data_IF_634758393336
#
_entry.id   IF_634758393336
#
_cell.length_a   1.000
_cell.length_b   1.000
_cell.length_c   1.000
_cell.angle_alpha   90.00
_cell.angle_beta   90.00
_cell.angle_gamma   90.00
#
_symmetry.space_group_name_H-M   'P 1'
#
loop_
_entity.id
_entity.type
_entity.pdbx_description
1 polymer ?
#
# COMPACT_ATOMS: atom_id res chain seq x y z
N UNK A 1 -10.22 6.84 7.84
CA UNK A 1 -11.29 5.21 8.28
C UNK A 1 -11.00 4.78 9.40
N UNK A 2 -11.75 3.89 9.53
CA UNK A 2 -11.02 2.81 11.27
C UNK A 2 -10.60 1.91 11.10
N UNK A 3 -9.95 0.97 10.24
CA UNK A 3 -8.99 0.16 10.09
C UNK A 3 -7.99 -0.07 9.17
N UNK A 4 -6.51 -0.63 9.80
CA UNK A 4 -5.52 -0.56 8.65
C UNK A 4 -6.35 -1.06 7.27
N UNK A 5 -7.14 -2.12 7.34
CA UNK A 5 -7.44 -2.50 6.26
C UNK A 5 -8.59 -1.83 5.34
N UNK A 6 -9.11 -0.96 6.02
CA UNK A 6 -9.96 0.08 5.21
C UNK A 6 -9.20 1.13 4.64
N UNK A 7 -7.95 1.24 4.99
CA UNK A 7 -7.33 2.56 4.79
C UNK A 7 -6.68 2.31 3.64
N UNK A 8 -5.42 0.90 3.77
CA UNK A 8 -5.75 0.15 2.34
C UNK A 8 -6.59 -0.23 1.25
N UNK A 9 -7.60 -0.15 1.20
CA UNK A 9 -8.78 -0.47 0.63
C UNK A 9 -9.07 0.93 -0.24
N UNK A 10 -9.25 2.23 0.69
CA UNK A 10 -9.00 3.40 0.29
C UNK A 10 -7.69 4.06 -1.01
N UNK A 11 -6.35 3.14 -0.24
CA UNK A 11 -5.55 3.36 -1.37
C UNK A 11 -5.20 2.63 -2.70
N UNK A 12 -5.56 1.47 -2.68
CA UNK A 12 -6.36 0.83 -3.66
C UNK A 12 -7.06 1.49 -4.38
N UNK A 13 -8.41 2.12 -3.87
CA UNK A 13 -9.24 3.07 -4.97
C UNK A 13 -8.38 4.10 -5.33
N UNK A 14 -7.79 5.26 -4.56
CA UNK A 14 -7.11 6.20 -4.96
C UNK A 14 -6.09 6.02 -6.04
N UNK A 15 -4.98 4.48 -5.87
CA UNK A 15 -4.21 4.39 -7.35
C UNK A 15 -5.05 3.73 -8.37
N UNK A 16 -6.09 3.34 -8.35
CA UNK A 16 -7.14 2.93 -9.86
C UNK A 16 -7.61 4.39 -10.25
N UNK A 17 -8.40 5.06 -9.22
CA UNK A 17 -9.20 6.09 -10.10
C UNK A 17 -8.01 7.34 -10.03
N UNK A 18 -6.54 7.22 -9.91
CA UNK A 18 -5.47 8.14 -10.36
C UNK A 18 -5.31 7.94 -11.84
N UNK A 19 -5.30 6.96 -12.47
CA UNK A 19 -4.83 6.24 -13.79
C UNK A 19 -6.47 6.14 -14.56
N UNK A 20 -7.34 6.08 -13.76
CA UNK A 20 -8.57 6.05 -14.55
C UNK A 20 -9.18 8.28 -15.28
N UNK A 21 -8.55 8.19 -14.11
CA UNK A 21 -8.84 10.06 -14.39
C UNK A 21 -7.51 10.68 -15.43
N UNK A 22 -6.76 9.88 -15.77
CA UNK A 22 -5.70 10.42 -16.57
C UNK A 22 -5.56 9.49 -17.89
N UNK A 23 -6.64 9.04 -17.71
CA UNK A 23 -6.74 8.20 -19.21
C UNK A 23 -5.57 6.96 -19.11
N UNK A 24 -5.80 6.12 -18.12
CA UNK A 24 -4.81 5.47 -18.50
C UNK A 24 -5.34 3.73 -17.99
N UNK A 25 -5.39 3.11 -18.89
CA UNK A 25 -6.04 1.57 -18.51
C UNK A 25 -5.19 0.81 -17.82
N UNK A 26 -4.44 1.42 -16.51
CA UNK A 26 -3.50 0.63 -15.75
C UNK A 26 -3.94 0.43 -14.41
N UNK A 27 -4.61 -1.35 -14.44
CA UNK A 27 -5.68 -1.79 -13.40
C UNK A 27 -4.50 -2.95 -12.33
N UNK A 28 -3.33 -3.36 -12.76
CA UNK A 28 -2.77 -4.36 -12.13
C UNK A 28 -1.90 -3.65 -11.12
N UNK A 29 -1.94 -4.58 -9.89
CA UNK A 29 -1.14 -4.58 -8.86
C UNK A 29 -0.50 -4.98 -8.34
N UNK A 30 0.80 -4.63 -8.31
CA UNK A 30 1.94 -5.80 -7.90
C UNK A 30 2.07 -5.27 -6.38
N UNK A 31 2.39 -6.70 -6.00
CA UNK A 31 2.53 -6.99 -4.57
C UNK A 31 4.22 -8.27 -3.93
N UNK A 32 4.35 -8.11 -2.55
CA UNK A 32 4.85 -8.63 -2.53
C UNK A 32 5.07 -10.30 -2.24
N UNK A 33 5.45 -11.18 -2.38
CA UNK A 33 4.60 -12.62 -1.45
C UNK A 33 5.05 -12.76 0.11
N UNK A 34 4.78 -12.97 0.62
CA UNK A 34 4.03 -13.21 2.10
C UNK A 34 3.81 -11.68 2.49
N UNK A 35 3.10 -10.89 1.77
CA UNK A 35 2.62 -9.43 2.22
C UNK A 35 1.59 -9.71 2.67
N UNK A 36 0.86 -9.02 3.89
CA UNK A 36 -0.28 -9.15 4.32
C UNK A 36 -0.68 -7.08 4.77
N UNK A 37 -1.97 -7.33 4.37
CA UNK A 37 -2.91 -5.95 4.03
C UNK A 37 -3.87 -5.86 4.96
N UNK A 38 -4.40 -6.50 5.28
CA UNK A 38 -5.55 -6.81 5.91
C UNK A 38 -6.97 -8.46 5.50
N UNK A 39 -7.90 -7.96 5.97
CA UNK A 39 -8.72 -9.28 6.27
C UNK A 39 -10.02 -8.71 5.26
N UNK A 40 -10.12 -7.65 4.60
CA UNK A 40 -11.40 -6.78 3.45
C UNK A 40 -11.22 -7.41 2.03
N UNK A 41 -11.78 -7.79 1.62
CA UNK A 41 -11.63 -8.64 0.10
C UNK A 41 -10.73 -8.04 -0.64
N UNK A 42 -10.12 -6.53 -0.78
CA UNK A 42 -9.35 -6.23 -2.16
C UNK A 42 -7.89 -6.06 -0.90
N UNK A 43 -7.92 -6.00 0.06
CA UNK A 43 -6.98 -6.28 0.63
C UNK A 43 -6.10 -7.87 0.74
N UNK A 44 -7.34 -8.53 0.97
CA UNK A 44 -7.05 -10.31 0.74
C UNK A 44 -6.58 -10.50 -0.39
N UNK A 45 -7.17 -9.46 -1.63
CA UNK A 45 -6.54 -9.82 -2.92
C UNK A 45 -5.01 -9.27 -3.32
N UNK A 46 -4.27 -8.00 -2.31
CA UNK A 46 -2.93 -8.04 -2.30
C UNK A 46 -2.15 -8.42 -1.73
N UNK A 47 -2.78 -9.46 -0.84
CA UNK A 47 -2.27 -9.92 0.27
C UNK A 47 -1.47 -11.54 -0.26
N UNK A 48 -1.26 -12.41 0.74
CA UNK A 48 -0.14 -13.76 0.30
C UNK A 48 -2.01 -14.15 0.08
N UNK A 49 -1.80 -15.37 -0.62
CA UNK A 49 -2.94 -17.04 -0.78
C UNK A 49 -2.61 -17.46 -0.19
N UNK A 50 -2.93 -17.93 0.52
CA UNK A 50 -3.03 -18.95 2.00
C UNK A 50 -4.28 -19.58 1.99
N UNK A 51 -4.17 -20.66 3.23
CA UNK A 51 -5.13 -21.83 4.10
C UNK A 51 -5.84 -20.72 4.43
N UNK A 52 -5.90 -19.07 4.89
CA UNK A 52 -7.02 -17.96 5.76
C UNK A 52 -7.98 -17.48 4.68
N UNK A 53 -7.55 -17.48 3.19
CA UNK A 53 -8.21 -16.69 2.23
C UNK A 53 -8.91 -17.63 1.36
N UNK A 54 -8.29 -18.89 1.54
CA UNK A 54 -9.09 -20.03 0.62
C UNK A 54 -10.34 -19.70 0.44
N UNK A 55 -10.90 -19.67 1.21
CA UNK A 55 -12.92 -19.42 1.25
C UNK A 55 -13.06 -18.29 0.49
N UNK A 56 -12.63 -17.41 0.53
CA UNK A 56 -12.60 -16.19 -0.50
C UNK A 56 -12.52 -15.76 -1.34
N UNK A 57 -11.53 -16.97 -2.27
CA UNK A 57 -10.83 -16.74 -3.32
C UNK A 57 -11.41 -16.64 -4.37
N UNK A 58 -12.55 -17.26 -4.79
CA UNK A 58 -13.71 -16.86 -6.00
C UNK A 58 -14.12 -14.95 -5.83
N UNK A 59 -13.61 -14.36 -4.68
CA UNK A 59 -13.80 -12.82 -4.89
C UNK A 59 -12.55 -12.40 -4.72
N UNK A 60 -11.79 -12.75 -4.95
CA UNK A 60 -9.84 -12.23 -5.16
C UNK A 60 -9.83 -11.74 -6.49
N UNK A 61 -9.59 -10.82 -6.75
CA UNK A 61 -9.22 -10.32 -8.27
C UNK A 61 -7.65 -10.59 -8.01
N UNK A 62 -7.13 -10.59 -9.23
CA UNK A 62 -5.32 -11.00 -10.06
C UNK A 62 -4.26 -9.83 -9.53
N UNK A 63 -3.35 -10.43 -9.00
CA UNK A 63 -2.33 -9.41 -8.51
C UNK A 63 -0.88 -9.97 -9.38
N UNK A 64 -0.13 -9.19 -9.76
CA UNK A 64 1.72 -9.55 -9.87
C UNK A 64 2.28 -9.61 -8.52
N UNK A 65 2.80 -11.20 -8.14
CA UNK A 65 3.84 -11.09 -7.13
C UNK A 65 5.15 -11.40 -7.18
N UNK A 66 5.76 -10.21 -6.71
CA UNK A 66 7.10 -10.62 -7.06
C UNK A 66 7.88 -11.42 -5.62
N UNK A 67 8.86 -11.77 -5.64
CA UNK A 67 9.77 -12.73 -4.78
C UNK A 67 10.03 -11.87 -3.15
N UNK A 68 10.10 -12.35 -2.28
CA UNK A 68 10.40 -11.42 -1.18
C UNK A 68 12.19 -11.03 -1.65
N UNK A 69 12.71 -10.33 -1.08
CA UNK A 69 13.69 -9.82 -0.94
C UNK A 69 14.89 -10.50 -0.01
N UNK A 70 15.17 -12.10 0.16
CA UNK A 70 16.26 -12.81 0.57
C UNK A 70 17.48 -12.15 0.52
N UNK A 71 18.43 -12.35 1.95
CA UNK A 71 19.62 -11.84 1.67
C UNK A 71 20.92 -12.66 0.29
N UNK A 72 21.24 -11.96 -0.28
CA UNK A 72 21.90 -12.37 -1.59
C UNK A 72 20.94 -12.39 -2.67
N UNK A 73 19.69 -12.40 -2.92
CA UNK A 73 18.50 -12.56 -3.83
C UNK A 73 18.33 -11.32 -4.08
N UNK A 74 18.25 -9.92 -3.51
CA UNK A 74 17.69 -9.14 -3.57
C UNK A 74 17.30 -8.60 -5.42
N UNK A 75 18.12 -9.03 -5.94
CA UNK A 75 17.87 -8.21 -7.23
C UNK A 75 17.30 -9.09 -7.93
N UNK A 76 16.86 -10.59 -7.72
CA UNK A 76 15.68 -11.31 -8.25
C UNK A 76 14.13 -10.14 -8.08
N UNK A 77 14.24 -10.08 -7.06
CA UNK A 77 12.78 -9.22 -6.38
C UNK A 77 12.83 -8.06 -7.11
N UNK A 78 13.77 -7.36 -7.65
CA UNK A 78 14.15 -5.96 -8.22
C UNK A 78 14.00 -6.20 -9.58
N UNK A 79 14.25 -7.13 -10.18
CA UNK A 79 14.22 -7.23 -11.66
C UNK A 79 12.63 -7.83 -11.86
N UNK A 80 11.79 -8.61 -11.35
CA UNK A 80 10.47 -8.93 -11.17
C UNK A 80 9.84 -7.50 -11.28
N UNK A 81 9.83 -6.66 -10.16
CA UNK A 81 9.57 -5.29 -10.00
C UNK A 81 9.48 -4.70 -11.00
N UNK A 82 10.89 -4.75 -11.58
CA UNK A 82 11.14 -3.35 -13.18
C UNK A 82 10.58 -4.42 -14.49
N UNK A 83 10.32 -5.34 -14.24
CA UNK A 83 9.26 -6.10 -15.59
C UNK A 83 7.89 -6.07 -15.26
N UNK A 84 7.26 -5.68 -14.51
CA UNK A 84 6.42 -5.58 -13.54
C UNK A 84 5.64 -4.06 -14.20
N UNK A 85 6.58 -3.48 -13.23
CA UNK A 85 6.35 -2.02 -13.58
C UNK A 85 6.70 -1.54 -15.21
N UNK A 86 7.07 -2.29 -16.19
CA UNK A 86 7.40 -2.20 -17.13
C UNK A 86 6.46 -2.23 -18.29
N UNK A 87 5.26 -3.31 -17.70
CA UNK A 87 4.29 -3.62 -18.40
C UNK A 87 3.17 -3.15 -17.93
N UNK A 88 3.15 -1.53 -17.67
CA UNK A 88 2.12 -1.02 -16.79
C UNK A 88 1.49 -0.65 -15.82
N UNK A 89 1.93 -1.13 -14.79
CA UNK A 89 1.69 -1.63 -13.49
C UNK A 89 1.04 -0.44 -12.74
N UNK A 90 0.15 -0.56 -12.42
CA UNK A 90 -0.87 0.49 -11.65
C UNK A 90 0.00 1.34 -10.33
N UNK A 91 -0.06 0.49 -9.61
CA UNK A 91 0.49 0.22 -7.84
C UNK A 91 1.84 -0.82 -7.61
N UNK A 92 2.66 -0.71 -7.24
CA UNK A 92 3.25 -1.40 -6.00
C UNK A 92 3.07 -0.81 -4.47
N UNK A 93 2.36 -2.20 -4.02
CA UNK A 93 1.90 -1.84 -2.32
C UNK A 93 3.28 -3.03 -1.61
N UNK A 94 3.84 -2.05 -0.22
CA UNK A 94 4.28 -3.22 -0.03
C UNK A 94 4.47 -2.39 1.68
N UNK A 95 4.60 -3.64 2.88
CA UNK A 95 4.97 -3.26 3.98
C UNK A 95 6.43 -2.98 3.77
N UNK A 96 6.80 -1.42 4.75
CA UNK A 96 8.11 -0.93 4.44
C UNK A 96 8.95 -1.61 5.73
N UNK A 97 10.14 -2.41 5.26
CA UNK A 97 11.54 -2.94 6.18
C UNK A 97 10.89 -4.46 6.36
N UNK A 98 9.81 -4.71 6.68
CA UNK A 98 9.26 -6.02 7.54
C UNK A 98 7.55 -6.21 7.86
N UNK A 99 7.91 -7.48 6.82
CA UNK A 99 6.32 -8.18 6.55
C UNK A 99 6.28 -8.30 7.82
N UNK A 100 5.32 -8.18 8.70
CA UNK A 100 4.76 -8.66 10.09
C UNK A 100 3.98 -9.72 9.94
N UNK A 101 2.94 -9.59 9.49
CA UNK A 101 2.18 -11.24 9.45
C UNK A 101 2.85 -12.68 8.35
N UNK A 102 3.60 -12.08 7.85
CA UNK A 102 4.04 -13.27 6.83
C UNK A 102 5.15 -13.73 7.80
N UNK A 103 5.22 -13.50 9.06
CA UNK A 103 6.42 -13.97 9.52
C UNK A 103 7.58 -13.29 10.04
N UNK A 104 7.58 -12.21 10.47
CA UNK A 104 8.56 -11.18 10.67
C UNK A 104 10.05 -11.11 9.85
N UNK A 105 9.23 -11.38 8.43
CA UNK A 105 10.70 -11.30 7.42
C UNK A 105 10.93 -9.86 7.63
N UNK A 106 12.55 -9.27 7.25
CA UNK A 106 12.60 -8.20 7.24
C UNK A 106 13.98 -8.21 6.17
N UNK A 107 13.88 -6.60 5.37
CA UNK A 107 14.74 -6.78 4.22
C UNK A 107 15.13 -5.31 4.29
N UNK A 108 16.47 -5.01 3.35
CA UNK A 108 17.32 -3.94 3.82
C UNK A 108 16.39 -2.32 3.54
N UNK A 109 17.40 -0.95 4.41
CA UNK A 109 16.57 0.06 3.97
C UNK A 109 17.16 0.13 2.09
N UNK A 110 17.98 -0.38 1.52
CA UNK A 110 18.41 -0.12 0.50
C UNK A 110 17.56 -0.80 -0.84
N UNK A 111 17.63 -2.12 -0.79
CA UNK A 111 15.98 -2.60 -1.51
C UNK A 111 15.28 -1.78 -1.54
N UNK A 112 14.32 -1.19 0.01
CA UNK A 112 13.05 -0.24 -0.32
C UNK A 112 13.31 0.61 -1.22
N UNK A 113 14.61 1.48 -0.83
CA UNK A 113 15.08 2.59 -2.33
C UNK A 113 15.11 2.08 -3.40
N UNK A 114 15.96 0.74 -3.95
CA UNK A 114 15.62 0.80 -5.59
C UNK A 114 14.09 0.44 -5.69
N UNK A 115 13.10 -0.75 -4.76
CA UNK A 115 12.00 -0.76 -4.93
C UNK A 115 11.13 0.16 -5.45
N UNK A 116 11.51 1.67 -4.65
CA UNK A 116 10.76 3.19 -4.91
C UNK A 116 11.58 3.97 -5.97
N UNK A 117 12.36 3.66 -6.11
CA UNK A 117 13.09 4.32 -7.48
C UNK A 117 12.90 3.08 -8.56
N UNK A 118 12.88 2.36 -9.21
CA UNK A 118 11.98 1.44 -9.88
C UNK A 118 10.92 1.76 -10.55
N UNK A 119 9.98 2.14 -9.05
CA UNK A 119 8.36 2.25 -9.52
C UNK A 119 8.58 3.97 -9.80
N UNK A 120 9.21 4.81 -9.62
CA UNK A 120 9.13 6.06 -9.70
C UNK A 120 9.58 5.92 -11.64
N UNK A 121 10.69 5.38 -11.92
CA UNK A 121 11.14 5.24 -13.58
C UNK A 121 10.44 4.87 -14.38
N UNK A 122 9.11 4.20 -13.60
CA UNK A 122 8.14 3.70 -14.53
C UNK A 122 6.80 4.30 -14.52
N UNK A 123 6.74 5.39 -13.57
CA UNK A 123 5.71 6.02 -12.92
C UNK A 123 4.33 5.27 -12.34
N UNK A 124 5.07 4.31 -12.17
CA UNK A 124 3.87 3.11 -10.98
C UNK A 124 4.11 3.85 -9.39
N UNK A 125 2.63 3.76 -8.87
CA UNK A 125 2.07 4.17 -7.83
C UNK A 125 3.13 3.28 -6.75
N UNK A 126 3.65 3.89 -5.68
CA UNK A 126 4.30 3.09 -4.51
C UNK A 126 3.38 3.66 -3.25
N UNK A 127 2.56 2.59 -2.48
CA UNK A 127 1.74 2.46 -1.55
C UNK A 127 2.96 1.95 -0.38
N UNK A 128 3.22 2.35 0.33
CA UNK A 128 3.51 2.05 1.60
C UNK A 128 2.21 1.94 2.77
N UNK A 129 2.45 0.55 3.14
CA UNK A 129 1.58 0.12 4.16
C UNK A 129 2.33 0.35 5.55
N UNK A 130 2.37 1.51 6.25
CA UNK A 130 3.20 1.34 7.68
C UNK A 130 2.06 1.06 8.28
N UNK A 131 1.01 0.51 8.47
CA UNK A 131 0.41 0.21 9.23
C UNK A 131 0.39 -0.88 10.36
N UNK A 132 1.50 -1.33 10.56
CA UNK A 132 2.46 -2.17 11.49
C UNK A 132 3.56 -1.11 11.93
N UNK A 133 4.43 -1.00 10.52
CA UNK A 133 5.75 -0.15 10.66
C UNK A 133 6.06 0.78 11.02
N UNK A 134 4.79 1.73 11.02
CA UNK A 134 4.84 3.23 11.23
C UNK A 134 5.07 3.42 12.99
N UNK A 135 4.92 4.71 13.43
CA UNK A 135 5.15 4.89 14.81
C UNK A 135 6.28 4.73 15.54
N UNK A 136 7.23 4.71 14.72
CA UNK A 136 8.18 4.45 15.77
C UNK A 136 8.96 2.47 15.96
N UNK A 137 8.25 2.09 15.65
CA UNK A 137 8.44 0.74 15.46
C UNK A 137 9.70 -0.41 14.79
N UNK A 138 10.29 0.50 13.77
CA UNK A 138 11.29 0.25 13.51
C UNK A 138 12.48 1.30 13.71
N UNK A 139 12.14 2.22 14.70
CA UNK A 139 13.20 3.11 14.82
C UNK A 139 13.22 4.27 14.68
N UNK A 140 12.32 4.77 13.20
CA UNK A 140 12.32 6.08 12.80
C UNK A 140 10.30 6.36 12.95
N UNK A 141 10.23 7.54 12.87
CA UNK A 141 8.53 7.59 12.91
C UNK A 141 7.58 6.56 12.02
N UNK A 142 8.32 6.87 10.45
CA UNK A 142 7.97 5.93 9.54
C UNK A 142 9.15 5.05 9.22
N UNK A 143 9.15 3.75 8.53
CA UNK A 143 9.89 2.96 8.13
C UNK A 143 10.36 3.30 6.95
N UNK A 144 9.84 4.58 5.84
CA UNK A 144 10.26 4.86 4.79
C UNK A 144 11.58 5.71 4.80
N UNK A 145 11.26 6.23 6.37
CA UNK A 145 12.93 7.65 6.15
C UNK A 145 13.61 6.70 6.83
N UNK A 146 13.67 5.52 6.78
CA UNK A 146 15.10 4.87 7.26
C UNK A 146 16.14 4.50 5.43
N UNK A 147 15.29 4.30 4.79
CA UNK A 147 15.18 4.07 3.35
C UNK A 147 15.77 5.59 2.78
N UNK A 148 14.98 7.12 3.18
CA UNK A 148 15.06 8.14 2.27
C UNK A 148 13.97 8.40 1.18
N UNK A 149 12.88 7.67 1.11
CA UNK A 149 11.93 7.93 0.95
C UNK A 149 10.64 8.27 0.56
N UNK A 150 9.73 8.59 -0.01
CA UNK A 150 8.49 9.50 0.39
C UNK A 150 7.60 8.59 -0.75
N UNK A 151 6.54 7.65 -0.04
CA UNK A 151 5.12 7.45 -0.93
C UNK A 151 4.51 7.99 -1.49
N UNK A 152 3.83 7.72 -2.61
CA UNK A 152 2.35 8.10 -3.84
C UNK A 152 1.41 7.89 -2.77
N UNK A 153 1.13 7.17 -1.80
CA UNK A 153 0.60 6.60 -1.10
C UNK A 153 0.67 5.97 0.43
N UNK A 154 0.09 6.53 1.66
CA UNK A 154 0.56 6.13 2.93
C UNK A 154 -0.16 5.77 3.80
N UNK A 155 -0.42 4.68 4.09
CA UNK A 155 -1.78 4.09 4.99
C UNK A 155 -0.74 3.53 6.35
N UNK A 156 -1.67 4.01 7.37
CA UNK A 156 -1.32 4.59 8.72
C UNK A 156 -2.55 3.80 9.67
N UNK A 157 -2.39 3.13 10.73
CA UNK A 157 -3.31 2.77 11.62
C UNK A 157 -2.32 2.44 12.84
N UNK A 158 -3.04 1.08 13.74
CA UNK A 158 -2.56 0.80 15.32
C UNK A 158 -1.97 1.73 15.99
N UNK A 159 -0.70 2.59 15.51
CA UNK A 159 0.24 2.81 16.63
C UNK A 159 -0.64 4.16 16.56
N UNK A 160 -1.24 4.83 15.44
CA UNK A 160 -1.81 6.37 15.49
C UNK A 160 -2.27 6.59 16.46
N UNK A 161 -3.34 5.71 17.07
CA UNK A 161 -3.74 6.16 18.83
C UNK A 161 -3.52 4.58 19.66
N UNK A 162 -2.31 4.52 19.65
CA UNK A 162 -2.06 3.70 20.53
C UNK A 162 -2.96 2.07 20.48
N UNK A 163 -4.17 2.07 20.08
CA UNK A 163 -5.50 1.10 20.38
C UNK A 163 -6.28 1.96 21.08
N UNK A 164 -6.40 2.94 21.76
CA UNK A 164 -7.17 3.63 22.14
C UNK A 164 -8.84 3.71 22.15
N UNK A 165 -8.77 4.23 20.44
CA UNK A 165 -9.77 4.06 19.80
C UNK A 165 -9.34 3.25 18.06
N UNK A 166 -10.22 2.77 17.19
CA UNK A 166 -9.84 2.29 15.91
C UNK A 166 -9.95 3.82 15.06
N UNK A 167 -9.03 3.87 14.62
CA UNK A 167 -8.47 5.30 13.40
C UNK A 167 -7.67 4.92 12.83
N UNK A 168 -8.04 5.24 11.60
CA UNK A 168 -6.78 4.39 9.95
C UNK A 168 -6.75 5.88 9.13
N UNK A 169 -5.81 5.92 8.70
CA UNK A 169 -5.22 7.69 7.74
C UNK A 169 -4.87 6.71 6.34
N UNK A 170 -5.09 7.56 5.51
CA UNK A 170 -4.87 7.13 4.01
C UNK A 170 -4.01 8.46 3.47
N UNK A 171 -2.87 8.69 3.43
CA UNK A 171 -2.48 10.07 2.89
C UNK A 171 -1.73 9.49 1.27
N UNK A 172 -1.87 10.84 0.62
CA UNK A 172 -1.61 10.73 -0.58
C UNK A 172 -1.54 12.14 -1.24
N UNK A 173 0.05 11.62 -2.10
CA UNK A 173 1.05 12.73 -2.47
C UNK A 173 -0.08 13.38 -3.26
N UNK A 174 0.42 15.05 -3.52
CA UNK A 174 -0.38 16.04 -4.62
C UNK A 174 -0.43 15.62 -5.53
N UNK A 175 0.27 14.96 -6.79
CA UNK A 175 -0.12 13.94 -8.17
C UNK A 175 -1.53 13.28 -7.61
N UNK A 176 -1.48 12.68 -6.51
CA UNK A 176 -2.77 11.50 -6.24
C UNK A 176 -3.74 12.76 -6.23
N UNK A 177 -3.51 13.38 -5.57
CA UNK A 177 -5.12 14.59 -4.93
C UNK A 177 -5.14 14.91 -6.13
N UNK A 178 -4.70 15.79 -6.84
CA UNK A 178 -5.02 16.52 -8.13
C UNK A 178 -5.68 15.67 -9.15
N UNK A 179 -5.29 14.82 -9.51
CA UNK A 179 -5.93 13.42 -10.37
C UNK A 179 -7.46 13.43 -9.79
N UNK A 180 -7.75 13.53 -8.66
CA UNK A 180 -9.25 13.30 -8.27
C UNK A 180 -10.04 14.60 -7.56
N UNK A 181 -9.23 15.95 -7.83
CA UNK A 181 -9.61 17.19 -7.66
C UNK A 181 -10.09 17.83 -9.27
N UNK A 182 -11.11 17.65 -8.73
CA UNK A 182 -12.38 18.52 -10.39
C UNK A 182 -13.87 18.45 -9.64
N UNK A 183 -14.16 19.77 -10.45
CA UNK A 183 -15.79 19.67 -10.38
C UNK A 183 -16.64 18.84 -11.35
N UNK A 184 -16.06 17.78 -11.85
CA UNK A 184 -16.97 16.89 -12.50
C UNK A 184 -16.79 15.72 -11.44
N UNK A 185 -18.61 15.69 -11.26
CA UNK A 185 -18.56 14.98 -9.99
C UNK A 185 -17.79 12.85 -10.50
N UNK A 186 -17.83 12.92 -11.79
CA UNK A 186 -17.14 11.35 -12.09
C UNK A 186 -16.15 11.42 -12.35
N UNK A 187 -15.24 12.22 -11.70
CA UNK A 187 -13.73 12.20 -11.61
C UNK A 187 -13.81 12.16 -9.29
N UNK A 188 -14.65 12.29 -8.88
CA UNK A 188 -14.25 12.98 -7.86
C UNK A 188 -13.85 11.66 -7.05
N UNK A 189 -13.35 11.39 -5.97
CA UNK A 189 -13.26 10.27 -4.94
C UNK A 189 -14.24 10.26 -4.56
N UNK A 190 -14.92 8.87 -4.67
CA UNK A 190 -16.41 8.45 -3.86
C UNK A 190 -15.71 7.52 -2.99
N UNK A 191 -15.53 8.09 -1.87
CA UNK A 191 -15.58 6.74 -1.00
C UNK A 191 -15.65 7.88 0.85
N UNK A 192 -16.45 6.79 1.51
CA UNK A 192 -17.01 7.21 2.64
C UNK A 192 -17.16 6.55 3.81
N UNK A 193 -17.10 6.57 5.43
CA UNK A 193 -17.20 5.82 6.04
C UNK A 193 -18.16 6.84 6.84
N UNK A 194 -18.95 6.43 7.76
CA UNK A 194 -19.94 6.66 9.08
C UNK A 194 -19.16 7.58 9.76
N UNK A 195 -17.77 7.29 10.23
CA UNK A 195 -16.70 7.06 11.48
C UNK A 195 -15.81 8.17 10.61
N UNK A 196 -16.18 8.54 9.12
CA UNK A 196 -14.39 9.58 8.60
C UNK A 196 -14.58 10.61 9.56
N UNK A 197 -12.75 10.85 9.60
CA UNK A 197 -13.01 12.17 10.82
C UNK A 197 -13.61 12.61 11.89
N UNK A 198 -13.62 11.00 12.53
CA UNK A 198 -14.46 10.95 14.39
C UNK A 198 -13.41 11.83 14.99
N UNK A 199 -14.65 12.67 15.38
CA UNK A 199 -13.56 13.99 16.44
C UNK A 199 -13.30 13.33 17.31
N UNK A 200 -13.45 12.67 18.08
CA UNK A 200 -13.33 11.59 19.42
C UNK A 200 -11.65 10.85 19.08
N UNK A 201 -11.43 10.20 17.88
CA UNK A 201 -10.93 9.24 17.57
C UNK A 201 -9.66 10.26 17.01
N UNK A 202 -9.78 11.61 16.40
CA UNK A 202 -8.91 12.37 15.91
C UNK A 202 -8.35 13.23 17.09
N UNK A 203 -8.59 13.63 18.49
CA UNK A 203 -8.38 14.32 19.49
C UNK A 203 -7.48 13.47 20.57
N UNK A 204 -7.55 12.01 20.02
CA UNK A 204 -7.09 11.23 20.88
C UNK A 204 -5.84 10.88 20.63
#
# INVERSE_FOLDING_TARGET
SDSGSTSVEVALKMALGYWLHRGEARHRIVVMENGYHGDTIGTMSVGARGAFNQAYEPLLFDVTSIPFPTEGSEQISLDRLEEACRADAAAFIVEPLVLGAGGMLMYSAQTLAEMRRICAQFGTLFIADEVMTGWGRTGTLLACEQAGIEPDILCLSKGLTGGAIPLAVTMASEPVFDAHWSDDRARMFFHSSSYTANPIACAA
#
